data_IF_197984327223
#
_entry.id   IF_197984327223
#
_cell.length_a   1.000
_cell.length_b   1.000
_cell.length_c   1.000
_cell.angle_alpha   90.00
_cell.angle_beta   90.00
_cell.angle_gamma   90.00
#
_symmetry.space_group_name_H-M   'P 1'
#
loop_
_entity.id
_entity.type
_entity.pdbx_description
1 polymer ?
#
# COMPACT_ATOMS: atom_id res chain seq x y z
N UNK A 1 9.14 11.01 19.41
CA UNK A 1 8.57 11.77 18.16
C UNK A 1 7.99 9.87 17.69
N UNK A 2 6.66 9.35 17.29
CA UNK A 2 6.52 8.41 16.70
C UNK A 2 7.51 8.42 15.04
N UNK A 3 7.59 7.31 14.67
CA UNK A 3 7.69 7.26 13.23
C UNK A 3 6.66 7.69 11.95
N UNK A 4 7.19 8.13 10.92
CA UNK A 4 6.64 8.31 9.60
C UNK A 4 5.67 6.81 9.62
N UNK A 5 4.44 6.55 9.19
CA UNK A 5 3.33 6.35 8.86
C UNK A 5 3.10 5.99 7.07
N UNK A 6 3.79 5.16 6.93
CA UNK A 6 3.81 5.01 4.67
C UNK A 6 2.62 4.21 4.93
N UNK A 7 2.72 4.71 3.86
CA UNK A 7 1.04 3.93 2.75
C UNK A 7 1.17 4.18 1.31
N UNK A 8 0.98 2.50 1.02
CA UNK A 8 1.17 2.43 -0.58
C UNK A 8 0.05 2.28 -1.38
N UNK A 9 -0.41 3.38 -1.97
CA UNK A 9 -1.73 3.37 -2.96
C UNK A 9 -1.41 2.42 -4.60
N UNK A 10 -1.79 1.37 -4.37
CA UNK A 10 -1.60 0.71 -5.86
C UNK A 10 -0.92 -1.23 -5.00
N UNK A 11 -1.40 -1.78 -5.85
CA UNK A 11 -1.47 -3.16 -5.62
C UNK A 11 -0.87 -4.21 -6.80
N UNK A 12 -0.94 -3.69 -7.44
CA UNK A 12 -0.44 -4.14 -9.19
C UNK A 12 0.96 -4.54 -8.77
N UNK A 13 1.81 -5.47 -10.19
CA UNK A 13 2.95 -5.55 -10.17
C UNK A 13 4.03 -4.72 -9.93
N UNK A 14 4.35 -3.37 -9.96
CA UNK A 14 5.21 -2.52 -9.96
C UNK A 14 4.97 -2.04 -7.88
N UNK A 15 3.72 -2.11 -7.32
CA UNK A 15 3.00 -1.72 -6.06
C UNK A 15 3.63 -2.77 -5.37
N UNK A 16 2.95 -3.77 -5.60
CA UNK A 16 3.81 -5.29 -4.75
C UNK A 16 5.15 -4.83 -4.35
N UNK A 17 6.34 -5.20 -5.82
CA UNK A 17 7.31 -4.79 -6.02
C UNK A 17 8.15 -3.74 -5.06
N UNK A 18 7.64 -3.01 -5.13
CA UNK A 18 7.63 -1.73 -3.89
C UNK A 18 7.41 -2.04 -2.62
N UNK A 19 5.95 -2.64 -2.13
CA UNK A 19 5.92 -2.80 -0.94
C UNK A 19 7.01 -3.93 -0.07
N UNK A 20 7.48 -4.82 -1.49
CA UNK A 20 8.82 -5.42 -0.58
C UNK A 20 10.07 -4.33 -0.37
N UNK A 21 10.07 -3.49 -0.62
CA UNK A 21 11.46 -2.34 -0.50
C UNK A 21 10.51 -1.77 0.34
N UNK A 22 10.05 -0.86 0.42
CA UNK A 22 9.51 -0.56 1.32
C UNK A 22 8.93 -0.76 2.74
N UNK A 23 8.61 -1.85 2.84
CA UNK A 23 7.99 -2.75 4.21
C UNK A 23 9.72 -3.05 4.73
N UNK A 24 10.46 -3.76 4.02
CA UNK A 24 11.94 -3.70 4.57
C UNK A 24 12.60 -2.55 4.99
N UNK A 25 12.60 -1.85 4.48
CA UNK A 25 12.85 -0.65 4.98
C UNK A 25 12.16 0.43 6.63
N UNK A 26 10.75 0.56 6.25
CA UNK A 26 10.27 0.66 7.27
C UNK A 26 10.56 -0.66 8.48
N UNK A 27 10.42 -1.49 8.67
CA UNK A 27 10.58 -2.59 9.96
C UNK A 27 12.44 -2.26 10.32
N UNK A 28 12.74 -1.80 9.59
CA UNK A 28 15.29 -1.46 9.79
C UNK A 28 15.22 -0.03 10.34
N UNK A 29 14.52 0.93 9.99
CA UNK A 29 14.70 2.31 9.62
C UNK A 29 14.06 3.15 10.98
N UNK A 30 14.66 4.19 11.95
CA UNK A 30 13.88 4.00 13.31
C UNK A 30 12.88 5.46 13.28
N UNK A 31 13.16 5.81 11.74
CA UNK A 31 12.17 7.11 11.27
C UNK A 31 10.81 7.03 11.00
N UNK A 32 10.73 5.69 10.65
CA UNK A 32 9.36 4.91 10.10
C UNK A 32 8.79 4.11 10.95
N UNK A 33 7.09 4.28 10.99
CA UNK A 33 6.61 2.97 11.70
C UNK A 33 6.67 1.54 10.49
N UNK A 34 6.72 0.40 11.39
CA UNK A 34 7.08 -0.62 10.81
C UNK A 34 6.38 -1.16 9.97
N UNK A 35 4.91 -0.70 10.40
CA UNK A 35 3.52 -1.60 9.61
C UNK A 35 3.26 -0.31 8.06
N UNK A 36 3.53 -0.99 7.18
CA UNK A 36 3.65 -0.34 5.95
C UNK A 36 2.02 -0.67 5.54
N UNK A 37 1.01 0.29 5.67
CA UNK A 37 -0.21 -0.66 4.92
C UNK A 37 -0.45 -0.16 3.17
N UNK A 38 -0.60 -0.91 2.71
CA UNK A 38 -1.06 -1.37 0.89
C UNK A 38 -2.47 -1.07 0.64
N UNK A 39 -2.92 -0.32 -0.10
CA UNK A 39 -3.89 -0.12 -0.60
C UNK A 39 -4.46 -1.36 -1.45
N UNK A 40 -5.20 -2.28 -1.44
CA UNK A 40 -5.81 -3.26 -2.60
C UNK A 40 -7.31 -2.98 -2.43
N UNK A 41 -6.98 -3.06 -4.05
CA UNK A 41 -8.37 -2.71 -4.91
C UNK A 41 -8.87 -4.43 -5.17
N UNK A 42 -10.32 -4.42 -4.45
CA UNK A 42 -10.41 -5.88 -3.47
C UNK A 42 -10.97 -6.82 -4.73
N UNK A 43 -10.57 -7.85 -4.82
CA UNK A 43 -10.69 -8.40 -5.94
C UNK A 43 -10.91 -10.15 -4.99
N UNK A 44 -11.24 -11.26 -5.99
CA UNK A 44 -11.73 -12.41 -5.77
C UNK A 44 -10.31 -13.21 -6.82
N UNK A 45 -10.00 -14.18 -5.41
CA UNK A 45 -8.87 -15.11 -6.59
C UNK A 45 -9.08 -16.82 -6.08
N UNK A 46 -9.83 -17.38 -7.12
CA UNK A 46 -9.73 -19.13 -6.31
C UNK A 46 -10.98 -19.04 -4.66
N UNK A 47 -11.88 -18.18 -4.83
CA UNK A 47 -12.92 -17.96 -3.90
C UNK A 47 -12.31 -17.08 -2.74
N UNK A 48 -11.38 -16.99 -2.31
CA UNK A 48 -10.31 -15.89 -1.38
C UNK A 48 -10.54 -14.26 -1.79
N UNK A 49 -10.80 -12.99 -1.15
CA UNK A 49 -10.32 -11.89 -1.14
C UNK A 49 -8.92 -12.00 -1.12
N UNK A 50 -8.50 -11.12 -2.14
CA UNK A 50 -6.98 -10.88 -2.33
C UNK A 50 -6.27 -10.71 -1.72
N UNK A 51 -7.20 -9.25 -0.62
CA UNK A 51 -6.48 -8.94 0.74
C UNK A 51 -5.86 -10.04 1.94
N UNK A 52 -6.99 -11.10 1.93
CA UNK A 52 -7.12 -12.18 2.96
C UNK A 52 -5.79 -13.03 2.39
N UNK A 53 -6.13 -13.34 1.34
CA UNK A 53 -4.32 -14.01 0.59
C UNK A 53 -2.96 -13.43 0.58
N UNK A 54 -3.26 -12.27 0.58
CA UNK A 54 -1.90 -11.41 0.77
C UNK A 54 -1.53 -11.19 2.64
N UNK A 55 -2.48 -10.87 3.03
CA UNK A 55 -2.45 -11.08 4.94
C UNK A 55 -1.44 -12.20 5.13
N UNK A 56 -2.22 -12.99 4.93
CA UNK A 56 -2.49 -14.40 5.29
C UNK A 56 -1.01 -15.62 4.78
N UNK A 57 -0.48 -14.84 3.69
CA UNK A 57 0.69 -16.21 2.42
C UNK A 57 1.31 -14.89 2.52
N UNK A 58 1.36 -13.64 2.85
CA UNK A 58 2.49 -12.29 2.26
C UNK A 58 3.20 -12.63 1.46
N UNK A 59 1.95 -12.64 -0.11
CA UNK A 59 2.23 -12.84 -1.21
C UNK A 59 1.12 -11.72 -2.31
N UNK A 60 1.59 -11.57 -2.84
CA UNK A 60 0.31 -10.52 -3.89
C UNK A 60 0.13 -11.72 -5.02
N UNK A 61 -0.36 -13.14 -4.70
CA UNK A 61 -0.55 -14.42 -6.04
C UNK A 61 -0.45 -14.19 -7.29
N UNK A 62 -1.52 -12.80 -7.33
CA UNK A 62 -2.32 -12.05 -8.86
C UNK A 62 -1.13 -11.50 -9.47
N UNK A 63 -0.57 -10.36 -9.14
CA UNK A 63 0.26 -9.90 -9.63
C UNK A 63 2.00 -9.64 -9.10
N UNK A 64 2.48 -10.59 -8.70
CA UNK A 64 3.45 -10.73 -8.23
C UNK A 64 3.74 -12.19 -7.76
N UNK A 65 3.25 -13.22 -8.05
CA UNK A 65 3.34 -14.69 -7.98
C UNK A 65 4.72 -14.71 -7.56
N UNK A 66 5.14 -15.60 -6.51
CA UNK A 66 6.01 -16.51 -5.94
C UNK A 66 7.35 -15.82 -5.69
N UNK A 67 6.91 -14.04 -4.62
CA UNK A 67 7.62 -13.25 -4.16
C UNK A 67 7.09 -12.74 -3.24
N UNK A 68 7.49 -13.03 -1.75
CA UNK A 68 6.83 -12.60 -0.48
C UNK A 68 6.99 -11.55 -0.19
N UNK A 69 6.40 -10.80 0.55
CA UNK A 69 6.12 -9.10 0.93
C UNK A 69 6.68 -9.44 2.23
N UNK A 70 7.74 -8.54 2.73
CA UNK A 70 7.50 -8.35 4.28
C UNK A 70 6.08 -8.59 5.18
N UNK A 71 6.64 -9.43 6.54
CA UNK A 71 5.48 -9.11 6.98
C UNK A 71 4.17 -8.29 7.83
N UNK A 72 5.26 -7.26 7.56
CA UNK A 72 4.77 -5.91 8.26
C UNK A 72 4.36 -4.93 7.30
N UNK A 73 4.25 -5.63 5.71
CA UNK A 73 3.11 -4.97 5.19
C UNK A 73 1.51 -5.85 4.65
N UNK A 74 1.08 -4.37 5.34
CA UNK A 74 -0.90 -5.32 5.67
C UNK A 74 -1.67 -4.65 4.01
N UNK A 75 -2.15 -5.40 4.03
CA UNK A 75 -3.50 -5.38 2.72
C UNK A 75 -4.73 -4.97 3.36
N UNK A 76 -5.02 -3.41 3.17
CA UNK A 76 -6.03 -3.13 2.72
C UNK A 76 -7.10 -2.68 2.00
N UNK A 77 -8.62 -3.45 1.66
CA UNK A 77 -9.38 -3.00 0.53
C UNK A 77 -9.87 -1.25 0.93
N UNK A 78 -10.30 -0.95 2.01
CA UNK A 78 -10.71 0.28 1.88
C UNK A 78 -9.46 1.55 1.72
N UNK A 79 -9.61 2.33 0.69
CA UNK A 79 -8.98 3.34 0.46
C UNK A 79 -8.54 4.29 1.24
N UNK A 80 -9.47 4.58 2.10
CA UNK A 80 -9.33 5.87 3.57
C UNK A 80 -8.98 5.47 4.39
N UNK A 81 -8.64 3.79 4.86
CA UNK A 81 -8.59 3.10 6.12
C UNK A 81 -7.03 2.95 5.79
N UNK A 82 -6.38 2.45 4.87
CA UNK A 82 -5.21 2.46 4.06
C UNK A 82 -4.72 3.84 3.76
N UNK A 83 -4.95 5.03 3.61
CA UNK A 83 -4.48 5.90 4.22
C UNK A 83 -4.53 6.90 5.11
N UNK A 84 -5.26 6.60 5.66
CA UNK A 84 -5.78 7.05 7.17
C UNK A 84 -4.46 7.11 7.85
N UNK A 85 -3.95 8.40 8.33
CA UNK A 85 -2.83 8.71 9.37
C UNK A 85 -1.68 8.60 8.77
N UNK A 86 -1.44 8.56 7.31
CA UNK A 86 -0.58 8.34 6.56
C UNK A 86 0.56 9.61 6.13
N UNK A 87 1.98 9.75 7.05
CA UNK A 87 2.49 10.48 6.53
C UNK A 87 3.05 11.15 5.06
N UNK A 88 3.03 9.86 4.59
CA UNK A 88 4.01 9.08 3.17
C UNK A 88 2.89 8.56 2.34
N UNK A 89 2.54 9.68 1.29
CA UNK A 89 1.95 8.56 -0.02
C UNK A 89 2.67 8.09 -0.99
N UNK A 90 2.59 6.49 -1.18
CA UNK A 90 3.18 6.18 -3.12
C UNK A 90 2.24 5.64 -3.60
N UNK A 91 1.70 6.74 -4.63
CA UNK A 91 1.00 6.51 -5.59
C UNK A 91 2.09 5.68 -7.00
N UNK A 92 1.01 4.51 -7.01
CA UNK A 92 1.28 3.09 -7.63
C UNK A 92 0.13 2.62 -8.17
N UNK A 93 -0.44 3.53 -8.99
CA UNK A 93 -1.77 3.02 -10.04
C UNK A 93 -1.46 3.49 -11.32
N UNK A 94 -2.20 2.34 -12.33
CA UNK A 94 -2.56 2.49 -13.45
C UNK A 94 -2.70 3.84 -13.83
N UNK A 95 -2.43 5.01 -14.82
CA UNK A 95 -2.63 6.42 -14.83
C UNK A 95 -4.36 6.56 -14.97
N UNK A 96 -4.91 5.98 -15.05
CA UNK A 96 -6.72 5.94 -15.67
C UNK A 96 -7.09 6.43 -14.91
N UNK A 97 -7.05 5.64 -12.70
CA UNK A 97 -7.61 5.41 -11.64
C UNK A 97 -7.06 6.62 -10.98
N UNK A 98 -6.14 7.53 -11.21
CA UNK A 98 -5.46 8.16 -10.10
C UNK A 98 -6.51 9.49 -9.78
N UNK A 99 -7.18 10.01 -10.87
CA UNK A 99 -7.65 11.31 -10.88
C UNK A 99 -8.89 10.66 -9.70
N UNK A 100 -9.46 9.34 -9.94
CA UNK A 100 -10.46 8.92 -8.89
C UNK A 100 -10.38 8.78 -7.40
N UNK A 101 -9.27 8.40 -7.15
CA UNK A 101 -7.91 8.01 -6.31
C UNK A 101 -8.29 9.13 -5.39
N UNK A 102 -7.76 10.41 -6.20
CA UNK A 102 -7.55 11.79 -5.57
C UNK A 102 -8.56 12.62 -5.11
N UNK A 103 -9.57 12.06 -5.99
CA UNK A 103 -11.12 12.68 -5.47
C UNK A 103 -11.84 12.05 -3.99
N UNK A 104 -11.29 10.80 -4.03
CA UNK A 104 -11.99 10.19 -2.66
C UNK A 104 -10.79 10.36 -1.41
N UNK A 105 -10.09 10.56 -2.01
CA UNK A 105 -8.91 11.17 -0.73
C UNK A 105 -9.05 12.47 -0.39
N UNK A 106 -9.28 13.60 -1.32
CA UNK A 106 -10.07 14.69 -0.89
C UNK A 106 -10.48 15.29 0.37
N UNK A 107 -10.00 16.18 1.14
CA UNK A 107 -10.12 16.10 2.71
C UNK A 107 -9.90 14.86 3.92
N UNK A 108 -9.36 13.48 3.08
CA UNK A 108 -9.28 12.69 4.55
C UNK A 108 -8.08 12.46 4.35
N UNK A 109 -6.66 13.06 3.98
CA UNK A 109 -5.17 12.78 4.02
C UNK A 109 -4.85 13.50 5.25
N UNK A 110 -3.56 13.46 5.87
CA UNK A 110 -2.82 14.76 6.74
C UNK A 110 -2.42 16.00 6.13
N UNK A 111 -2.61 16.93 6.44
CA UNK A 111 -2.31 18.27 6.01
C UNK A 111 -0.65 18.49 5.60
N UNK A 112 0.08 18.39 6.49
CA UNK A 112 1.25 17.66 6.00
C UNK A 112 1.67 16.35 5.72
N UNK A 113 1.00 15.42 4.95
CA UNK A 113 1.25 14.19 4.72
C UNK A 113 2.38 14.48 3.18
N UNK A 114 2.88 14.14 2.51
CA UNK A 114 3.88 13.92 1.50
C UNK A 114 3.28 13.03 0.08
N UNK A 115 3.35 13.39 -0.64
CA UNK A 115 2.92 12.02 -2.10
C UNK A 115 4.38 12.42 -3.23
N UNK A 116 4.11 10.86 -3.26
CA UNK A 116 4.94 10.29 -4.42
C UNK A 116 4.46 9.87 -5.33
N UNK A 117 4.51 10.35 -6.85
CA UNK A 117 4.29 9.46 -7.32
C UNK A 117 5.14 8.53 -8.48
N UNK A 118 4.78 7.13 -8.74
CA UNK A 118 5.64 6.15 -9.36
C UNK A 118 4.92 5.61 -10.57
N UNK A 119 4.21 6.85 -10.95
CA UNK A 119 3.26 6.51 -12.16
C UNK A 119 3.93 6.99 -13.21
N UNK A 120 4.21 6.40 -13.96
CA UNK A 120 4.97 7.05 -15.44
C UNK A 120 4.02 7.47 -16.68
#
# INVERSE_FOLDING_TARGET
>A
MGGKKVCIVGSGNWGSAIAKIVGANAARLSGFESQVNMWVLQEEVGGRRLTDIINAEHENVKYLPGHKLPPNVVAEPDLLKACAGADVLLFVVPHQFIGSICDQLKGHVKKEAVGMSLIK
#
